data_IF_122195132332
#
_entry.id   IF_122195132332
#
_cell.length_a   1.000
_cell.length_b   1.000
_cell.length_c   1.000
_cell.angle_alpha   90.00
_cell.angle_beta   90.00
_cell.angle_gamma   90.00
#
_symmetry.space_group_name_H-M   'P 1'
#
loop_
_entity.id
_entity.type
_entity.pdbx_description
1 polymer ?
#
# COMPACT_ATOMS: atom_id res chain seq x y z
N UNK A 1 9.46 9.89 7.26
CA UNK A 1 9.81 8.35 7.43
C UNK A 1 10.85 7.65 7.38
N UNK A 2 11.66 7.03 8.05
CA UNK A 2 12.38 5.48 7.55
C UNK A 2 11.54 4.54 7.23
N UNK A 3 11.12 4.27 6.14
CA UNK A 3 10.53 2.65 5.86
C UNK A 3 11.24 1.35 6.81
N UNK A 4 10.46 0.98 7.39
CA UNK A 4 10.87 -0.24 8.56
C UNK A 4 10.54 -1.30 7.66
N UNK A 5 11.36 -2.07 7.49
CA UNK A 5 10.88 -3.21 6.75
C UNK A 5 10.62 -4.32 7.33
N UNK A 6 9.76 -4.34 8.31
CA UNK A 6 9.13 -5.12 9.06
C UNK A 6 7.96 -5.37 8.95
N UNK A 7 7.70 -6.75 9.67
CA UNK A 7 6.18 -7.32 9.72
C UNK A 7 4.82 -6.70 10.15
N UNK A 8 5.33 -5.56 11.27
CA UNK A 8 4.45 -4.91 11.56
C UNK A 8 4.26 -3.93 10.99
N UNK A 9 4.57 -3.26 10.09
CA UNK A 9 4.91 -2.09 9.33
C UNK A 9 4.01 -2.57 8.10
N UNK A 10 4.31 -3.88 7.27
CA UNK A 10 3.95 -4.61 6.60
C UNK A 10 2.35 -4.95 6.69
N UNK A 11 1.69 -5.00 7.71
CA UNK A 11 0.44 -5.10 8.53
C UNK A 11 -0.19 -3.71 8.75
N UNK A 12 0.54 -2.36 9.04
CA UNK A 12 0.22 -1.60 8.73
C UNK A 12 -0.58 -0.68 7.83
N UNK A 13 0.11 -1.24 6.20
CA UNK A 13 -0.06 -1.24 5.32
C UNK A 13 -1.44 -1.92 4.93
N UNK A 14 -1.28 -2.82 4.75
CA UNK A 14 -2.50 -4.03 4.72
C UNK A 14 -3.70 -3.29 5.31
N UNK A 15 -3.46 -3.05 6.49
CA UNK A 15 -4.96 -2.32 7.40
C UNK A 15 -5.55 -1.19 6.67
N UNK A 16 -4.58 -0.38 5.98
CA UNK A 16 -5.06 1.16 5.30
C UNK A 16 -5.95 0.82 3.94
N UNK A 17 -5.66 -0.79 3.57
CA UNK A 17 -6.25 -1.16 2.16
C UNK A 17 -7.45 -2.06 2.95
N UNK A 18 -7.32 -2.40 4.20
CA UNK A 18 -8.47 -3.34 4.74
C UNK A 18 -10.23 -2.20 5.12
N UNK A 19 -9.10 -0.99 5.46
CA UNK A 19 -10.10 0.06 6.06
C UNK A 19 -10.44 1.04 4.44
N UNK A 20 -10.10 0.75 3.43
CA UNK A 20 -10.29 1.79 2.65
C UNK A 20 -11.41 0.86 1.54
N UNK A 21 -11.98 1.65 0.49
CA UNK A 21 -12.76 0.96 -0.70
C UNK A 21 -11.41 -0.39 -1.79
N UNK A 22 -10.22 -0.33 -1.62
CA UNK A 22 -9.68 -0.42 -2.09
C UNK A 22 -9.34 -2.38 -2.00
N UNK A 23 -9.70 -3.62 -2.69
CA UNK A 23 -9.08 -4.63 -2.65
C UNK A 23 -7.42 -4.83 -2.62
N UNK A 24 -7.32 -5.55 -1.70
CA UNK A 24 -5.62 -6.01 -1.37
C UNK A 24 -5.72 -7.33 -2.01
N UNK A 25 -4.96 -8.11 -3.25
CA UNK A 25 -4.82 -9.25 -3.32
C UNK A 25 -3.97 -9.90 -3.51
N UNK A 26 -3.31 -11.21 -3.10
CA UNK A 26 -1.94 -11.75 -3.54
C UNK A 26 -2.21 -13.05 -4.29
N UNK A 27 -1.32 -12.52 -5.60
CA UNK A 27 -1.70 -13.51 -6.54
C UNK A 27 -0.36 -14.27 -7.12
N UNK A 28 -0.35 -15.18 -7.66
CA UNK A 28 1.00 -15.88 -8.70
C UNK A 28 0.77 -14.92 -10.30
N UNK A 29 1.64 -13.77 -9.87
CA UNK A 29 1.57 -12.80 -11.39
C UNK A 29 3.12 -12.12 -10.97
N UNK A 30 3.83 -12.24 -12.80
CA UNK A 30 4.59 -12.06 -12.97
C UNK A 30 4.66 -10.37 -13.83
N UNK A 31 4.29 -9.24 -12.53
CA UNK A 31 3.78 -8.19 -12.83
C UNK A 31 5.62 -7.35 -12.38
N UNK A 32 5.95 -6.43 -13.56
CA UNK A 32 7.20 -6.01 -13.67
C UNK A 32 7.69 -5.05 -12.72
N UNK A 33 6.80 -4.50 -12.02
CA UNK A 33 6.94 -3.81 -10.44
C UNK A 33 7.00 -4.64 -9.42
N UNK A 34 6.56 -5.94 -9.41
CA UNK A 34 6.01 -6.42 -8.46
C UNK A 34 4.14 -6.74 -8.17
N UNK A 35 3.89 -5.54 -8.67
CA UNK A 35 2.21 -5.29 -8.07
C UNK A 35 1.86 -4.80 -9.52
N UNK A 36 -0.16 -5.22 -9.27
CA UNK A 36 -0.51 -4.46 -10.60
C UNK A 36 -1.73 -3.39 -9.76
N UNK A 37 -2.23 -2.55 -9.91
CA UNK A 37 -3.46 -1.82 -9.62
C UNK A 37 -4.59 -1.73 -10.63
N UNK A 38 -5.46 -2.29 -10.17
CA UNK A 38 -6.91 -1.90 -11.13
C UNK A 38 -7.65 -0.42 -10.71
N UNK A 39 -7.11 0.42 -11.02
CA UNK A 39 -8.13 1.81 -10.56
C UNK A 39 -9.37 2.23 -10.89
N UNK A 40 -10.00 1.40 -12.03
CA UNK A 40 -11.90 1.26 -12.31
C UNK A 40 -12.24 0.36 -11.45
N UNK A 41 -11.66 -0.89 -10.95
CA UNK A 41 -12.50 -1.95 -9.85
C UNK A 41 -11.54 -1.82 -8.62
N UNK A 42 -11.14 -0.53 -8.05
CA UNK A 42 -10.30 -0.40 -7.03
C UNK A 42 -9.19 -1.67 -6.46
N UNK A 43 -8.78 -2.43 -7.76
CA UNK A 43 -8.02 -3.76 -7.04
C UNK A 43 -6.28 -3.35 -6.91
N UNK A 44 -6.21 -3.63 -5.76
CA UNK A 44 -4.29 -3.65 -5.86
C UNK A 44 -3.85 -5.23 -5.90
N UNK A 45 -3.36 -5.58 -6.73
CA UNK A 45 -2.76 -6.97 -6.93
C UNK A 45 -1.00 -6.94 -6.23
N UNK A 46 -0.98 -7.77 -5.45
CA UNK A 46 1.08 -7.97 -5.20
C UNK A 46 1.17 -9.25 -5.40
N UNK A 47 2.24 -9.65 -5.62
CA UNK A 47 3.34 -10.62 -5.89
C UNK A 47 3.47 -11.43 -4.98
N UNK A 48 2.71 -12.52 -4.44
CA UNK A 48 2.67 -13.14 -3.69
C UNK A 48 3.71 -14.09 -3.05
N UNK A 49 5.01 -14.24 -4.05
CA UNK A 49 6.45 -14.37 -3.62
C UNK A 49 7.45 -13.72 -3.63
N UNK A 50 6.90 -12.07 -3.60
CA UNK A 50 7.62 -11.44 -3.14
C UNK A 50 8.27 -11.62 -1.68
N UNK A 51 9.53 -11.14 -1.42
CA UNK A 51 10.15 -10.98 0.14
C UNK A 51 9.45 -9.55 1.23
N UNK A 52 9.47 -9.50 2.30
CA UNK A 52 8.74 -8.79 2.83
C UNK A 52 8.81 -7.10 2.41
N UNK A 53 9.99 -7.36 2.06
CA UNK A 53 10.90 -5.50 1.96
C UNK A 53 9.91 -5.52 0.45
N UNK A 54 10.13 -6.55 -0.41
CA UNK A 54 9.20 -6.34 -1.93
C UNK A 54 7.64 -6.08 -1.61
N UNK A 55 7.18 -6.47 -0.73
CA UNK A 55 5.36 -5.76 -0.39
C UNK A 55 5.52 -4.75 -0.14
N UNK A 56 6.05 -4.68 0.92
CA UNK A 56 6.23 -3.05 1.85
C UNK A 56 6.39 -2.21 0.76
N UNK A 57 7.52 -2.36 -0.22
CA UNK A 57 8.29 -1.52 -1.25
C UNK A 57 6.10 -1.10 -2.16
N UNK A 58 6.01 -2.61 -2.82
CA UNK A 58 4.80 -2.61 -3.38
C UNK A 58 3.52 -1.87 -2.84
N UNK A 59 3.10 -2.11 -1.91
CA UNK A 59 2.23 -1.29 -1.03
C UNK A 59 2.46 -0.21 -0.70
N UNK A 60 3.54 0.60 -0.71
CA UNK A 60 3.99 2.14 -0.12
C UNK A 60 3.74 2.76 -1.54
N UNK A 61 4.14 1.76 -2.78
CA UNK A 61 4.10 2.61 -4.08
C UNK A 61 2.97 2.49 -4.44
N UNK A 62 1.96 1.89 -4.33
CA UNK A 62 0.24 1.73 -4.61
C UNK A 62 -0.13 2.83 -3.70
N UNK A 63 -0.22 2.89 -2.27
CA UNK A 63 -0.43 3.76 -1.48
C UNK A 63 -0.62 5.04 -2.20
N UNK A 64 0.90 5.93 -2.39
CA UNK A 64 0.95 6.62 -2.72
C UNK A 64 0.37 6.87 -4.50
N UNK A 65 0.35 6.01 -4.96
CA UNK A 65 -0.49 6.15 -6.29
C UNK A 65 -1.94 6.27 -6.62
N UNK A 66 -2.17 5.72 -5.61
CA UNK A 66 -3.85 5.57 -5.25
C UNK A 66 -4.29 6.92 -4.69
N UNK A 67 -5.64 7.14 -4.59
CA UNK A 67 -6.08 7.88 -3.97
C UNK A 67 -7.32 6.97 -3.17
N UNK A 68 -7.02 6.88 -1.95
CA UNK A 68 -8.01 6.78 -1.01
C UNK A 68 -8.73 7.50 -0.23
N UNK A 69 -9.68 7.14 0.20
CA UNK A 69 -10.74 8.26 1.05
C UNK A 69 -10.19 8.11 2.37
N UNK A 70 -9.80 9.03 2.94
CA UNK A 70 -9.43 9.16 4.21
C UNK A 70 -10.25 9.66 5.29
N UNK A 71 -11.86 9.64 5.07
CA UNK A 71 -12.97 9.50 5.75
C UNK A 71 -13.29 7.87 6.05
N UNK A 72 -13.07 6.66 5.43
CA UNK A 72 -13.16 5.33 5.49
C UNK A 72 -12.23 5.10 6.30
N UNK A 73 -10.72 5.87 6.75
CA UNK A 73 -9.35 5.22 7.51
C UNK A 73 -9.82 5.77 9.00
N UNK A 74 -9.48 4.69 9.92
CA UNK A 74 -9.64 5.39 11.40
C UNK A 74 -8.21 6.39 11.15
N UNK A 75 -8.38 7.06 12.46
CA UNK A 75 -7.03 8.27 13.05
C UNK A 75 -5.95 7.70 12.56
N UNK A 76 -5.40 6.60 13.30
CA UNK A 76 -4.42 6.05 13.37
C UNK A 76 -3.82 5.62 11.43
N UNK A 77 -4.41 5.25 10.76
CA UNK A 77 -4.35 4.89 9.32
C UNK A 77 -4.33 6.23 8.45
N UNK A 78 -5.19 6.91 8.57
CA UNK A 78 -5.22 8.39 7.80
C UNK A 78 -4.07 8.59 8.13
N UNK A 79 -3.43 9.21 9.75
CA UNK A 79 -1.94 9.73 9.78
C UNK A 79 -0.55 8.97 9.05
N UNK A 80 -0.74 7.99 8.79
CA UNK A 80 -0.45 6.91 8.41
C UNK A 80 0.06 7.32 6.59
N UNK A 81 -1.08 7.13 6.39
CA UNK A 81 -1.31 7.11 4.92
C UNK A 81 -1.16 8.85 4.30
N UNK A 82 -1.28 10.10 5.05
CA UNK A 82 -0.85 11.00 5.37
C UNK A 82 0.45 11.27 5.23
N UNK A 83 1.12 11.01 6.21
CA UNK A 83 2.68 10.32 6.33
C UNK A 83 3.30 10.44 4.91
N UNK A 84 3.10 9.42 4.36
CA UNK A 84 3.18 8.11 3.16
C UNK A 84 3.19 9.26 2.13
N UNK A 85 2.17 9.97 1.73
CA UNK A 85 1.76 11.29 0.89
C UNK A 85 2.16 12.10 1.03
N UNK A 86 2.83 12.63 2.56
CA UNK A 86 3.70 13.77 1.98
C UNK A 86 5.32 13.99 1.90
N UNK A 87 5.66 12.37 2.27
CA UNK A 87 7.12 12.06 1.83
C UNK A 87 7.59 12.56 0.24
N UNK A 88 6.49 12.91 -0.65
CA UNK A 88 7.22 13.28 -2.07
C UNK A 88 7.69 14.32 -2.26
N UNK A 89 8.02 15.37 -0.79
CA UNK A 89 8.13 16.89 -1.10
C UNK A 89 9.56 16.78 -0.36
N UNK A 90 9.95 16.56 0.00
CA UNK A 90 11.90 16.16 0.46
C UNK A 90 12.44 15.41 -0.50
N UNK A 91 12.43 15.62 -1.88
CA UNK A 91 14.21 15.61 -3.01
C UNK A 91 13.75 17.01 -3.50
#
# INVERSE_FOLDING_TARGET
MELKYTRPFLNKLEDIFAESDFVLRYEKGNFKAGYCVLKDMKVAVVNKYFSLEGKINCLYDILRTITVDENLLSEKNRQLYQDIRNQERTN
#
